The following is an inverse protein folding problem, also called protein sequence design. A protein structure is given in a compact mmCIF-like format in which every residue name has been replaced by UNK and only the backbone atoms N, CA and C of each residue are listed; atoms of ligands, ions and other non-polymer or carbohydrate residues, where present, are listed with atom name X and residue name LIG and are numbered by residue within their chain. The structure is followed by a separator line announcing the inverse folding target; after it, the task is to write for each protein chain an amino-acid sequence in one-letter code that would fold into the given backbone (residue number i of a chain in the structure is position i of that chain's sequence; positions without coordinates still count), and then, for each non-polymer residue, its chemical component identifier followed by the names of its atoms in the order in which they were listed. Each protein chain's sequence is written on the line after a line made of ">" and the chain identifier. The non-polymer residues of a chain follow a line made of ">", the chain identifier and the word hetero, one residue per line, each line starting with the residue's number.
data_IF_122729872236
#
_entry.id   IF_122729872236
#
_cell.length_a   1.000
_cell.length_b   1.000
_cell.length_c   1.000
_cell.angle_alpha   90.00
_cell.angle_beta   90.00
_cell.angle_gamma   90.00
#
_symmetry.space_group_name_H-M   'P 1'
#
loop_
_entity.id
_entity.type
_entity.pdbx_description
1 polymer ?
#
# COMPACT_ATOMS: atom_id res chain seq x y z
N UNK A 1 -5.53 20.71 7.14
CA UNK A 1 -6.03 19.54 8.17
C UNK A 1 -5.45 18.49 7.19
N UNK A 2 -3.80 18.17 7.58
CA UNK A 2 -3.00 16.71 7.04
C UNK A 2 -3.24 15.52 7.58
N UNK A 3 -4.57 14.81 7.84
CA UNK A 3 -4.88 13.97 8.40
C UNK A 3 -5.41 12.67 7.58
N UNK A 4 -4.46 11.52 7.03
CA UNK A 4 -4.69 9.94 7.80
C UNK A 4 -3.71 9.26 7.46
N UNK A 5 -2.71 9.55 6.10
CA UNK A 5 -1.94 8.75 5.48
C UNK A 5 -0.55 9.06 6.35
N UNK A 6 0.04 10.20 6.56
CA UNK A 6 1.21 10.48 7.00
C UNK A 6 1.48 9.91 8.29
N UNK A 7 0.06 9.67 9.30
CA UNK A 7 0.70 9.15 10.55
C UNK A 7 0.61 7.60 10.55
N UNK A 8 0.05 6.81 9.65
CA UNK A 8 0.14 5.87 8.92
C UNK A 8 1.14 5.17 9.03
N UNK A 9 1.77 6.07 7.90
CA UNK A 9 3.60 5.98 8.08
C UNK A 9 4.63 6.01 8.86
N UNK A 10 4.10 6.76 9.60
CA UNK A 10 4.76 6.82 10.80
C UNK A 10 4.70 6.24 12.05
N UNK A 11 3.53 5.13 12.16
CA UNK A 11 3.47 4.38 12.80
C UNK A 11 4.34 3.02 12.43
N UNK A 12 3.70 2.67 10.73
CA UNK A 12 4.29 1.26 10.18
C UNK A 12 5.75 1.61 9.61
N UNK A 13 6.85 2.92 9.94
CA UNK A 13 8.21 2.77 10.17
C UNK A 13 9.16 1.69 11.42
N UNK A 14 7.76 1.57 12.17
CA UNK A 14 7.93 0.74 13.16
C UNK A 14 7.85 -1.26 12.82
N UNK A 15 7.44 -1.18 11.79
CA UNK A 15 7.34 -2.29 11.30
C UNK A 15 8.62 -2.50 10.21
N UNK A 16 8.72 -1.72 9.31
CA UNK A 16 10.43 -1.32 8.85
C UNK A 16 11.05 -1.71 9.45
N UNK A 17 11.52 -0.78 10.70
CA UNK A 17 12.30 -1.19 11.83
C UNK A 17 12.30 -3.08 12.38
N UNK A 18 11.33 -3.29 12.79
CA UNK A 18 10.93 -5.00 13.13
C UNK A 18 11.45 -5.54 11.87
N UNK A 19 11.48 -5.45 10.11
CA UNK A 19 11.65 -6.32 9.61
C UNK A 19 13.18 -5.89 9.52
N UNK A 20 13.84 -4.87 9.65
CA UNK A 20 14.88 -4.86 9.24
C UNK A 20 16.23 -5.05 10.84
N UNK A 21 15.92 -4.61 11.53
CA UNK A 21 16.15 -4.64 12.73
C UNK A 21 16.14 -6.22 13.78
N UNK A 22 14.68 -6.98 13.66
CA UNK A 22 14.52 -7.96 14.40
C UNK A 22 14.73 -9.29 13.36
N UNK A 23 14.34 -9.14 12.26
CA UNK A 23 14.14 -10.26 11.26
C UNK A 23 13.40 -11.39 11.16
N UNK A 24 12.50 -10.58 11.79
CA UNK A 24 10.84 -10.94 11.74
C UNK A 24 10.67 -10.15 10.41
N UNK A 25 10.00 -11.24 9.27
CA UNK A 25 9.20 -11.08 8.34
C UNK A 25 7.91 -11.05 8.57
N UNK A 26 6.92 -10.26 9.14
CA UNK A 26 5.59 -10.00 9.48
C UNK A 26 4.94 -9.49 8.32
N UNK A 27 4.77 -9.37 7.12
CA UNK A 27 3.86 -9.12 6.25
C UNK A 27 4.90 -9.99 4.89
N UNK A 28 5.50 -11.42 5.08
CA UNK A 28 5.73 -12.04 4.29
C UNK A 28 4.48 -12.93 3.51
N UNK A 29 4.20 -13.26 2.03
CA UNK A 29 3.16 -13.77 1.64
C UNK A 29 1.84 -13.08 1.89
N UNK A 30 1.84 -12.01 1.73
CA UNK A 30 0.67 -11.09 1.90
C UNK A 30 0.42 -10.28 0.80
N UNK A 31 -1.05 -10.33 0.58
CA UNK A 31 -1.66 -9.11 -0.73
C UNK A 31 -1.71 -7.88 0.01
N UNK A 32 -1.70 -7.08 -0.75
CA UNK A 32 -2.14 -5.75 -0.31
C UNK A 32 -3.31 -4.96 -1.45
N UNK A 33 -4.37 -4.25 -1.10
CA UNK A 33 -5.57 -3.68 -1.50
C UNK A 33 -5.63 -2.50 -0.87
N UNK A 34 -6.48 -1.61 -1.60
CA UNK A 34 -6.73 -0.01 -1.57
C UNK A 34 -7.90 0.18 -2.28
N UNK A 35 -8.92 0.80 -1.29
CA UNK A 35 -10.08 1.49 -1.31
C UNK A 35 -9.46 3.34 -1.01
N UNK A 36 -9.56 4.03 -2.05
CA UNK A 36 -9.09 5.25 -1.71
C UNK A 36 -9.77 5.94 -2.16
N UNK A 37 -10.21 7.57 -1.24
CA UNK A 37 -11.55 8.34 -1.19
C UNK A 37 -11.15 9.68 -0.57
N UNK A 38 -11.29 10.53 -1.51
CA UNK A 38 -10.73 11.71 -1.15
C UNK A 38 -11.50 12.63 -1.62
N UNK A 39 -11.52 13.99 -1.52
CA UNK A 39 -11.99 15.43 -1.68
C UNK A 39 -11.19 15.83 -3.43
N UNK A 40 -10.39 16.39 -3.30
CA UNK A 40 -9.64 17.35 -4.08
C UNK A 40 -8.20 17.19 -4.43
N UNK A 41 -7.96 15.97 -5.78
CA UNK A 41 -7.07 15.79 -6.46
C UNK A 41 -5.62 15.08 -5.50
N UNK A 42 -4.90 14.13 -6.58
CA UNK A 42 -3.89 13.38 -5.83
C UNK A 42 -3.90 12.00 -5.25
N UNK A 43 -5.04 11.36 -5.55
CA UNK A 43 -5.29 9.77 -5.80
C UNK A 43 -4.05 8.86 -6.36
N UNK A 44 -3.78 9.53 -6.86
CA UNK A 44 -2.60 8.32 -8.02
C UNK A 44 -1.01 8.65 -7.05
N UNK A 45 -0.72 9.60 -6.27
CA UNK A 45 0.61 10.25 -5.67
C UNK A 45 -0.54 8.88 -4.33
N UNK A 46 -1.04 8.89 -3.35
CA UNK A 46 -1.68 8.81 -2.57
C UNK A 46 -1.57 6.57 -2.30
N UNK A 47 -2.10 6.55 -4.08
CA UNK A 47 -1.87 5.33 -4.02
C UNK A 47 -0.18 4.83 -4.30
N UNK A 48 0.69 6.03 -4.89
CA UNK A 48 1.87 5.93 -5.56
C UNK A 48 2.71 4.80 -3.97
N UNK A 49 2.25 6.09 -3.08
CA UNK A 49 3.00 6.38 -1.79
C UNK A 49 2.70 4.54 -1.20
N UNK A 50 1.51 4.20 -0.98
CA UNK A 50 0.90 3.17 -0.49
C UNK A 50 1.54 2.30 -1.33
N UNK A 51 1.31 1.96 -2.33
CA UNK A 51 1.92 1.16 -2.92
C UNK A 51 3.77 0.86 -2.67
N UNK A 52 4.03 1.95 -2.73
CA UNK A 52 5.67 2.18 -2.42
C UNK A 52 5.89 1.40 -1.10
N UNK A 53 5.08 1.84 -0.01
CA UNK A 53 5.15 1.36 1.15
C UNK A 53 5.16 -0.15 1.56
N UNK A 54 4.25 -0.57 1.17
CA UNK A 54 3.69 -2.09 0.79
C UNK A 54 4.64 -2.81 0.47
N UNK A 55 5.54 -2.73 -0.81
CA UNK A 55 6.16 -3.33 -1.37
C UNK A 55 7.32 -3.80 -0.50
N UNK A 56 8.02 -2.25 0.39
CA UNK A 56 8.85 -2.61 0.75
C UNK A 56 9.00 -3.32 2.02
N UNK A 57 7.53 -3.27 2.60
CA UNK A 57 7.33 -4.26 3.38
C UNK A 57 7.40 -6.04 3.15
N UNK A 58 6.91 -5.58 1.99
CA UNK A 58 7.39 -7.06 1.15
C UNK A 58 5.58 -7.94 0.84
N UNK A 59 4.50 -6.87 1.17
CA UNK A 59 3.25 -7.13 0.34
C UNK A 59 3.01 -7.33 -1.47
N UNK A 60 2.87 -8.34 -1.69
CA UNK A 60 2.14 -8.47 -3.31
C UNK A 60 1.14 -7.92 -3.72
N UNK A 61 1.01 -7.78 -4.71
CA UNK A 61 -0.32 -6.63 -5.25
C UNK A 61 -0.47 -7.22 -6.73
N UNK A 62 -2.42 -7.52 -6.48
CA UNK A 62 -2.59 -8.20 -7.61
C UNK A 62 -3.11 -7.08 -9.14
N UNK A 63 -3.37 -7.07 -10.29
CA UNK A 63 -3.91 -6.80 -10.96
C UNK A 63 -4.58 -5.51 -10.75
N UNK A 64 -4.65 -4.35 -11.06
CA UNK A 64 -5.38 -3.02 -10.43
C UNK A 64 -5.77 -3.25 -8.82
N UNK A 65 -4.48 -2.53 -7.88
CA UNK A 65 -4.62 -3.26 -6.43
C UNK A 65 -5.08 -2.00 -5.83
N UNK A 66 -5.46 -1.13 -6.54
CA UNK A 66 -6.70 -0.03 -5.75
C UNK A 66 -7.93 0.08 -6.70
N UNK A 67 -8.97 0.85 -5.75
CA UNK A 67 -10.34 1.45 -6.48
C UNK A 67 -10.39 2.89 -5.95
N UNK A 68 -10.42 3.57 -6.73
CA UNK A 68 -10.51 5.33 -5.67
C UNK A 68 -11.71 6.05 -5.73
N UNK A 69 -11.94 6.89 -5.36
CA UNK A 69 -12.87 8.13 -5.72
C UNK A 69 -12.87 9.36 -5.53
N UNK A 70 -12.74 10.05 -6.29
CA UNK A 70 -12.58 11.94 -5.91
C UNK A 70 -13.45 12.43 -6.96
N UNK A 71 -13.97 13.85 -6.19
CA UNK A 71 -15.36 14.56 -6.76
C UNK A 71 -14.62 15.47 -7.89
N UNK A 72 -13.26 15.64 -8.24
CA UNK A 72 -12.57 16.61 -8.66
C UNK A 72 -13.33 18.31 -8.56
N UNK A 73 -12.61 19.41 -9.39
CA UNK A 73 -12.51 20.75 -8.44
C UNK A 73 -13.85 21.29 -7.96
N UNK A 74 -14.98 20.88 -8.39
CA UNK A 74 -16.54 21.64 -7.92
C UNK A 74 -17.14 21.22 -7.62
N UNK A 75 -17.15 20.23 -6.12
CA UNK A 75 -18.06 19.87 -5.22
C UNK A 75 -17.49 20.00 -3.64
N UNK A 76 -18.26 21.01 -3.32
CA UNK A 76 -18.29 21.32 -1.96
C UNK A 76 -19.32 20.51 -1.19
N UNK A 77 -20.35 19.96 -1.81
CA UNK A 77 -21.10 19.30 -1.13
C UNK A 77 -20.62 18.00 -0.54
N UNK A 78 -19.67 17.63 0.90
CA UNK A 78 -19.67 15.99 1.29
C UNK A 78 -20.70 15.64 1.52
N UNK A 79 -21.49 16.68 1.89
CA UNK A 79 -23.08 15.25 2.34
C UNK A 79 -23.92 14.68 1.72
N UNK A 80 -23.91 14.83 0.21
CA UNK A 80 -24.13 13.54 -0.66
C UNK A 80 -23.04 12.66 -1.57
N UNK A 81 -22.02 12.77 -0.82
CA UNK A 81 -20.67 12.19 -1.50
C UNK A 81 -21.00 10.51 -0.95
N UNK A 82 -21.23 10.14 0.75
CA UNK A 82 -21.71 8.98 0.64
C UNK A 82 -22.78 8.02 -0.05
N UNK A 83 -23.47 9.27 -0.39
CA UNK A 83 -24.57 8.31 -0.88
C UNK A 83 -24.44 8.43 -2.75
N UNK A 84 -23.68 8.85 -2.89
CA UNK A 84 -22.97 8.36 -4.39
C UNK A 84 -22.45 7.52 -4.63
N UNK A 85 -21.31 7.53 -3.73
CA UNK A 85 -20.54 6.07 -3.33
C UNK A 85 -20.89 4.92 -3.19
N UNK A 86 -22.41 4.73 -2.24
CA UNK A 86 -23.52 3.61 -2.20
C UNK A 86 -24.15 3.28 -3.16
N UNK A 87 -24.28 4.35 -4.36
CA UNK A 87 -25.63 4.19 -5.49
C UNK A 87 -24.00 3.76 -6.83
N UNK A 88 -23.20 3.96 -6.64
CA UNK A 88 -22.46 3.73 -8.05
C UNK A 88 -22.28 2.21 -8.32
N UNK A 89 -22.25 2.08 -9.68
CA UNK A 89 -22.44 0.81 -9.80
C UNK A 89 -21.39 0.22 -10.15
N UNK A 90 -20.47 0.79 -10.58
CA UNK A 90 -19.30 0.60 -11.28
C UNK A 90 -18.20 1.13 -9.96
N UNK A 91 -18.30 1.45 -9.09
CA UNK A 91 -17.64 1.10 -7.41
C UNK A 91 -17.70 0.19 -7.25
N UNK A 92 -18.85 -0.38 -6.84
CA UNK A 92 -19.22 -1.64 -6.42
C UNK A 92 -18.41 -2.60 -7.35
N UNK A 93 -18.61 -2.79 -8.62
CA UNK A 93 -17.87 -3.61 -9.39
C UNK A 93 -16.66 -3.50 -9.37
N UNK A 94 -15.82 -2.32 -9.51
CA UNK A 94 -14.41 -2.76 -9.16
C UNK A 94 -14.23 -2.92 -7.51
N UNK A 95 -15.15 -2.79 -6.66
CA UNK A 95 -14.60 -2.99 -5.39
C UNK A 95 -14.40 -4.69 -5.41
N UNK A 96 -15.43 -5.17 -6.30
CA UNK A 96 -16.00 -7.02 -6.44
C UNK A 96 -14.66 -7.27 -6.99
N UNK A 97 -14.49 -6.58 -8.08
CA UNK A 97 -13.30 -6.96 -9.18
C UNK A 97 -11.98 -7.05 -8.30
N UNK A 98 -11.58 -5.83 -7.62
CA UNK A 98 -10.48 -5.83 -6.79
C UNK A 98 -10.21 -6.88 -5.93
N UNK A 99 -11.42 -7.06 -4.61
CA UNK A 99 -11.37 -8.63 -3.96
C UNK A 99 -11.16 -10.11 -4.34
N UNK A 100 -11.62 -10.21 -5.79
CA UNK A 100 -11.60 -11.35 -6.65
C UNK A 100 -10.25 -11.16 -7.16
N UNK A 101 -9.42 -10.76 -7.51
CA UNK A 101 -8.26 -10.63 -7.76
C UNK A 101 -6.71 -10.30 -6.45
N UNK A 102 -7.18 -9.88 -5.66
CA UNK A 102 -6.72 -9.89 -4.40
C UNK A 102 -6.57 -11.24 -3.49
N UNK A 103 -7.62 -12.40 -3.57
CA UNK A 103 -8.34 -13.48 -3.15
C UNK A 103 -7.37 -14.29 -3.90
N UNK A 104 -7.24 -14.16 -5.07
CA UNK A 104 -6.42 -15.47 -6.29
C UNK A 104 -5.16 -15.08 -6.39
N UNK A 105 -4.58 -13.51 -6.27
CA UNK A 105 -3.29 -13.97 -5.89
C UNK A 105 -2.69 -13.97 -4.54
N UNK A 106 -3.93 -13.90 -3.27
CA UNK A 106 -3.32 -14.24 -1.98
C UNK A 106 -3.33 -16.16 -1.98
N UNK A 107 -4.34 -17.18 -2.51
CA UNK A 107 -4.67 -18.31 -2.81
C UNK A 107 -2.69 -18.57 -3.02
N UNK A 108 -2.55 -18.15 -4.43
CA UNK A 108 -1.39 -18.11 -5.15
C UNK A 108 0.17 -18.31 -4.49
N UNK A 109 -0.06 -16.84 -3.21
CA UNK A 109 1.24 -16.92 -2.24
C UNK A 109 0.86 -17.68 -1.26
N UNK A 110 -0.07 -18.66 -0.95
CA UNK A 110 -0.34 -19.21 -0.17
C UNK A 110 0.45 -21.17 -0.63
N UNK A 111 -0.62 -21.24 -1.68
CA UNK A 111 0.12 -22.71 -2.31
C UNK A 111 1.44 -22.62 -3.03
N UNK A 112 1.91 -21.42 -3.57
CA UNK A 112 3.18 -21.11 -4.25
C UNK A 112 4.41 -21.36 -3.10
N UNK A 113 5.39 -22.15 -3.80
CA UNK A 113 6.68 -22.58 -2.99
C UNK A 113 7.29 -21.51 -3.31
N UNK A 114 7.13 -19.76 -2.79
CA UNK A 114 8.09 -18.93 -2.85
C UNK A 114 9.39 -19.73 -2.09
N UNK A 115 10.46 -19.45 -2.53
CA UNK A 115 12.01 -20.32 -2.32
C UNK A 115 12.21 -18.88 -0.91
N UNK A 116 11.83 -19.79 0.55
CA UNK A 116 12.65 -18.83 1.70
C UNK A 116 13.97 -19.08 0.91
N UNK A 117 14.26 -17.98 0.56
CA UNK A 117 15.81 -16.75 0.44
C UNK A 117 16.08 -15.96 1.92
N UNK A 118 16.84 -15.96 2.28
CA UNK A 118 17.00 -14.73 3.53
C UNK A 118 17.33 -13.62 3.20
N UNK A 119 16.32 -12.68 3.63
CA UNK A 119 16.65 -11.54 3.13
C UNK A 119 18.02 -10.56 4.02
N UNK A 120 18.48 -10.44 2.78
CA UNK A 120 19.52 -9.77 3.16
C UNK A 120 19.15 -8.22 3.27
N UNK A 121 19.64 -7.77 3.94
CA UNK A 121 19.21 -6.13 4.37
C UNK A 121 19.17 -5.45 3.31
N UNK A 122 17.82 -5.11 2.68
CA UNK A 122 18.37 -4.33 0.85
C UNK A 122 17.07 -2.90 1.28
N UNK A 123 17.91 -1.92 0.67
CA UNK A 123 17.44 -0.66 1.53
C UNK A 123 18.37 0.62 1.98
N UNK A 124 18.74 1.46 1.09
CA UNK A 124 19.60 2.42 1.35
C UNK A 124 19.76 3.54 3.08
N UNK A 125 19.18 2.74 3.88
CA UNK A 125 19.07 3.35 4.98
C UNK A 125 20.18 3.08 6.20
N UNK A 126 20.70 2.14 5.64
CA UNK A 126 21.62 1.70 7.14
C UNK A 126 22.84 1.07 6.36
N UNK A 127 23.35 2.08 5.32
CA UNK A 127 25.00 1.56 5.53
C UNK A 127 25.34 3.27 5.45
N UNK A 128 25.93 3.64 6.42
CA UNK A 128 27.41 4.30 6.60
C UNK A 128 27.82 3.92 5.29
N UNK A 129 28.14 4.49 4.69
CA UNK A 129 29.11 4.54 3.55
C UNK A 129 30.23 5.03 4.53
N UNK A 130 31.30 3.65 4.52
CA UNK A 130 32.16 3.73 5.29
C UNK A 130 33.11 4.80 4.71
N UNK A 131 33.24 6.37 4.64
CA UNK A 131 33.88 7.44 4.59
C UNK A 131 35.26 7.26 5.19
N UNK A 132 35.94 6.95 5.35
CA UNK A 132 37.11 6.53 5.76
C UNK A 132 38.06 6.35 4.79
N UNK A 133 38.13 7.82 4.69
CA UNK A 133 39.39 7.89 3.85
C UNK A 133 40.32 7.22 3.24
N UNK A 134 40.35 7.68 1.80
CA UNK A 134 41.32 7.14 0.87
C UNK A 134 42.78 8.26 1.21
N UNK A 135 43.78 7.55 1.16
CA UNK A 135 45.23 8.67 1.66
C UNK A 135 45.30 9.82 0.95
#
# INVERSE_FOLDING_TARGET
>A
GNLSYYKMVERMNCIQNQETIANRHLMKNKVAAFIITGGQDNIQAVAGQMLGFFAEVGCQFAQFPYIAHSRGWSAEDMANNVRAVQRSQELREGARGLVERSVDMAKLMITGQVREIELVRGGRKAHELNVQAEP
#
